data_IF_999030968519
#
_entry.id   IF_999030968519
#
_cell.length_a   1.000
_cell.length_b   1.000
_cell.length_c   1.000
_cell.angle_alpha   90.00
_cell.angle_beta   90.00
_cell.angle_gamma   90.00
#
_symmetry.space_group_name_H-M   'P 1'
#
loop_
_entity.id
_entity.type
_entity.pdbx_description
1 polymer ?
#
# COMPACT_ATOMS: atom_id res chain seq x y z
N UNK A 1 -5.79 5.57 -24.80
CA UNK A 1 -4.50 5.37 -23.81
C UNK A 1 -4.83 3.89 -23.70
N UNK A 2 -3.98 3.14 -24.17
CA UNK A 2 -3.49 1.70 -23.73
C UNK A 2 -3.12 1.69 -22.13
N UNK A 3 -3.85 1.31 -20.90
CA UNK A 3 -3.02 1.02 -19.59
C UNK A 3 -2.09 -0.09 -19.92
N UNK A 4 -1.10 -0.21 -19.02
CA UNK A 4 -0.19 -1.06 -19.15
C UNK A 4 -0.61 -2.32 -18.64
N UNK A 5 -0.21 -3.72 -19.33
CA UNK A 5 -0.34 -4.38 -18.74
C UNK A 5 -0.48 -5.21 -18.12
N UNK A 6 0.30 -4.46 -16.92
CA UNK A 6 0.38 -4.91 -15.39
C UNK A 6 -0.09 -3.61 -14.73
N UNK A 7 -0.64 -3.56 -13.57
CA UNK A 7 -1.04 -2.58 -12.72
C UNK A 7 0.18 -2.27 -11.41
N UNK A 8 0.63 -1.08 -11.18
CA UNK A 8 1.14 -0.73 -10.61
C UNK A 8 0.90 0.27 -9.11
N UNK A 9 0.51 0.05 -8.05
CA UNK A 9 0.34 0.92 -6.96
C UNK A 9 1.37 1.49 -6.23
N UNK A 10 1.39 2.43 -6.05
CA UNK A 10 2.16 3.39 -5.03
C UNK A 10 1.20 4.15 -4.13
N UNK A 11 1.10 3.43 -2.14
CA UNK A 11 0.61 4.26 -1.09
C UNK A 11 1.38 5.03 -0.69
N UNK A 12 1.39 6.24 0.02
CA UNK A 12 2.16 6.79 1.05
C UNK A 12 1.33 7.16 1.63
N UNK A 13 1.44 6.52 3.18
CA UNK A 13 1.14 6.69 4.68
C UNK A 13 1.77 7.85 5.78
N UNK A 14 1.75 8.38 5.79
CA UNK A 14 2.26 9.47 7.20
C UNK A 14 1.76 8.94 8.27
N UNK A 15 2.57 8.13 9.07
CA UNK A 15 2.35 8.10 10.45
C UNK A 15 2.14 9.10 11.17
N UNK A 16 1.19 8.88 12.43
CA UNK A 16 1.01 10.37 13.34
C UNK A 16 2.30 9.91 14.63
N UNK A 17 3.11 11.09 14.99
CA UNK A 17 4.33 10.50 16.37
C UNK A 17 3.90 9.44 16.83
N UNK A 18 5.23 8.48 16.70
CA UNK A 18 5.18 7.50 18.13
C UNK A 18 4.06 5.97 17.19
N UNK A 19 3.56 6.37 16.38
CA UNK A 19 2.33 5.14 16.09
C UNK A 19 2.72 3.89 14.91
N UNK A 20 4.31 4.50 14.22
CA UNK A 20 4.45 3.92 12.88
C UNK A 20 4.34 2.10 13.01
N UNK A 21 4.42 1.48 14.59
CA UNK A 21 4.50 0.25 15.04
C UNK A 21 2.97 -0.26 14.81
N UNK A 22 2.01 0.69 14.91
CA UNK A 22 0.40 0.26 14.68
C UNK A 22 0.36 0.07 13.33
N UNK A 23 0.95 1.20 12.23
CA UNK A 23 0.65 1.07 10.96
C UNK A 23 1.33 -0.38 10.28
N UNK A 24 2.29 -0.77 10.64
CA UNK A 24 3.02 -2.32 10.63
C UNK A 24 2.25 -3.55 10.98
N UNK A 25 1.49 -3.12 11.96
CA UNK A 25 0.71 -4.28 12.64
C UNK A 25 -0.53 -4.01 11.97
N UNK A 26 -1.07 -3.34 11.54
CA UNK A 26 -2.33 -3.33 10.77
C UNK A 26 -2.13 -3.59 9.45
N UNK A 27 -1.39 -3.34 8.81
CA UNK A 27 -0.42 -3.96 7.49
C UNK A 27 -0.54 -5.66 7.62
N UNK A 28 0.24 -5.96 8.82
CA UNK A 28 0.27 -7.36 8.78
C UNK A 28 -0.48 -7.97 9.15
N UNK A 29 -2.38 -7.83 9.66
CA UNK A 29 -3.45 -8.09 9.62
C UNK A 29 -3.94 -8.29 8.62
N UNK A 30 -3.99 -7.12 7.45
CA UNK A 30 -4.50 -6.86 6.17
C UNK A 30 -4.31 -7.85 5.28
N UNK A 31 -2.51 -8.00 5.24
CA UNK A 31 -1.50 -8.69 4.28
C UNK A 31 -2.42 -10.41 4.67
N UNK A 32 -2.66 -10.57 5.73
CA UNK A 32 -3.52 -11.86 6.29
C UNK A 32 -4.51 -11.87 5.31
N UNK A 33 -5.62 -11.43 5.55
CA UNK A 33 -6.75 -11.57 4.81
C UNK A 33 -6.76 -11.13 3.01
N UNK A 34 -5.98 -10.19 2.72
CA UNK A 34 -5.85 -10.38 1.06
C UNK A 34 -4.89 -11.27 0.87
N UNK A 35 -4.35 -11.40 0.97
CA UNK A 35 -3.42 -12.64 0.47
C UNK A 35 -4.60 -13.94 -0.11
N UNK A 36 -4.68 -14.40 0.40
CA UNK A 36 -5.77 -15.09 -0.37
C UNK A 36 -7.22 -15.12 -1.06
N UNK A 37 -7.49 -13.60 -1.06
CA UNK A 37 -8.39 -13.30 -2.01
C UNK A 37 -8.04 -12.48 -2.87
N UNK A 38 -6.86 -11.71 -3.14
CA UNK A 38 -6.37 -11.20 -4.15
C UNK A 38 -4.77 -12.11 -5.14
N UNK A 39 -5.20 -13.41 -5.58
CA UNK A 39 -4.12 -14.06 -5.79
C UNK A 39 -3.52 -13.42 -6.93
N UNK A 40 -3.89 -12.50 -7.85
CA UNK A 40 -3.72 -11.42 -9.17
C UNK A 40 -2.37 -10.55 -8.26
N UNK A 41 -2.53 -10.39 -6.91
CA UNK A 41 -1.37 -9.60 -6.46
C UNK A 41 -0.05 -9.91 -6.11
N UNK A 42 0.66 -10.22 -7.15
CA UNK A 42 2.13 -10.92 -7.26
C UNK A 42 3.31 -10.09 -6.14
N UNK A 43 2.73 -8.86 -6.26
CA UNK A 43 3.93 -8.31 -5.36
C UNK A 43 2.81 -7.19 -4.06
N UNK A 44 3.66 -7.17 -2.85
CA UNK A 44 2.94 -6.26 -2.12
C UNK A 44 3.72 -6.11 -0.90
N UNK A 45 4.94 -4.88 -0.90
CA UNK A 45 5.86 -4.62 0.22
C UNK A 45 5.74 -3.56 0.69
N UNK A 46 5.74 -3.18 2.31
CA UNK A 46 5.59 -2.03 3.07
C UNK A 46 7.09 -1.53 3.39
N UNK A 47 7.18 -0.59 2.81
CA UNK A 47 8.94 0.05 3.43
C UNK A 47 7.89 1.08 3.90
N UNK A 48 9.53 1.41 5.06
CA UNK A 48 9.37 2.21 6.41
C UNK A 48 10.57 3.17 6.21
N UNK A 49 10.29 4.96 6.02
CA UNK A 49 11.03 5.63 5.89
C UNK A 49 10.81 6.37 7.48
N UNK A 50 12.07 6.89 8.04
CA UNK A 50 12.11 7.52 9.27
C UNK A 50 12.71 8.79 8.58
N UNK A 51 12.09 9.98 8.89
CA UNK A 51 12.86 11.33 8.68
C UNK A 51 13.64 11.57 9.95
N UNK A 52 15.30 11.88 9.74
CA UNK A 52 15.97 11.75 10.04
C UNK A 52 16.80 13.19 11.16
N UNK A 53 15.64 14.13 10.56
CA UNK A 53 15.58 15.25 11.40
C UNK A 53 14.31 15.57 12.67
N UNK A 54 12.99 14.78 12.20
CA UNK A 54 11.87 15.14 12.92
C UNK A 54 11.63 13.50 13.64
N UNK A 55 12.33 12.35 13.09
CA UNK A 55 12.02 11.02 13.70
C UNK A 55 10.71 10.95 13.16
N UNK A 56 9.89 11.70 12.33
CA UNK A 56 8.58 11.12 11.73
C UNK A 56 8.57 10.06 10.86
N UNK A 57 7.91 8.99 10.71
CA UNK A 57 7.50 8.02 10.24
C UNK A 57 6.56 8.00 8.84
N UNK A 58 6.73 7.69 7.56
CA UNK A 58 5.88 7.22 6.47
C UNK A 58 6.06 6.39 6.30
N UNK A 59 4.98 5.52 5.36
CA UNK A 59 5.37 4.13 4.80
C UNK A 59 5.03 4.40 3.44
N UNK A 60 5.53 3.26 2.65
CA UNK A 60 5.32 3.10 1.50
C UNK A 60 4.72 1.72 1.03
N UNK A 61 3.37 1.20 0.44
CA UNK A 61 2.93 0.35 -0.55
C UNK A 61 3.83 0.31 -1.54
N UNK A 62 4.23 -0.73 -2.16
CA UNK A 62 4.55 -1.11 -3.57
C UNK A 62 3.81 -2.46 -3.95
N UNK A 63 2.99 -2.48 -4.84
CA UNK A 63 1.91 -3.36 -5.01
C UNK A 63 2.02 -3.82 -6.50
N UNK A 64 1.95 -4.68 -6.59
CA UNK A 64 2.45 -5.13 -8.66
C UNK A 64 0.87 -6.43 -9.19
N UNK A 65 0.26 -6.22 -9.87
CA UNK A 65 -1.50 -6.67 -10.25
C UNK A 65 -0.98 -7.53 -11.48
N UNK A 66 -1.25 -8.70 -12.01
CA UNK A 66 -1.05 -9.54 -13.23
C UNK A 66 -1.54 -8.24 -14.53
N UNK A 67 -2.73 -7.59 -13.78
CA UNK A 67 -3.64 -6.63 -14.89
C UNK A 67 -4.16 -5.77 -14.54
N UNK A 68 -4.29 -4.67 -15.25
CA UNK A 68 -5.54 -4.05 -14.62
C UNK A 68 -7.21 -4.28 -14.10
N UNK A 69 -7.40 -4.80 -14.29
CA UNK A 69 -8.98 -6.33 -13.67
C UNK A 69 -8.16 -6.34 -12.23
N UNK A 70 -7.14 -6.91 -12.15
CA UNK A 70 -7.06 -7.41 -10.50
C UNK A 70 -6.77 -6.17 -9.77
N UNK A 71 -6.25 -4.97 -10.44
CA UNK A 71 -5.85 -3.66 -9.59
C UNK A 71 -7.31 -3.31 -9.68
N UNK A 72 -8.12 -2.94 -10.44
CA UNK A 72 -9.78 -2.37 -9.77
C UNK A 72 -10.07 -3.47 -9.03
N UNK A 73 -10.54 -4.81 -9.08
CA UNK A 73 -10.75 -5.63 -8.12
C UNK A 73 -10.10 -5.43 -6.60
N UNK A 74 -8.87 -4.95 -6.72
CA UNK A 74 -8.48 -4.58 -5.48
C UNK A 74 -8.88 -3.26 -4.61
N UNK A 75 -8.93 -2.27 -5.45
CA UNK A 75 -9.62 -0.78 -4.89
C UNK A 75 -10.78 -1.16 -4.17
N UNK A 76 -11.68 -2.43 -4.96
CA UNK A 76 -13.36 -2.26 -4.35
C UNK A 76 -13.47 -3.56 -3.16
N UNK A 77 -12.01 -3.96 -3.11
CA UNK A 77 -11.99 -4.97 -1.83
C UNK A 77 -12.32 -4.46 -0.35
N UNK A 78 -13.36 -5.19 -0.01
CA UNK A 78 -14.15 -4.97 1.50
C UNK A 78 -13.27 -4.73 2.43
N UNK A 79 -11.73 -5.63 2.33
CA UNK A 79 -10.98 -5.58 3.51
C UNK A 79 -10.02 -4.11 3.26
N UNK A 80 -10.32 -3.55 2.42
CA UNK A 80 -9.56 -1.92 2.19
C UNK A 80 -10.56 -0.93 2.99
N UNK A 81 -12.22 -1.51 3.15
CA UNK A 81 -12.77 -0.26 4.24
C UNK A 81 -12.67 -0.99 5.42
N UNK A 82 -12.29 -1.88 5.99
CA UNK A 82 -11.70 -2.54 7.47
C UNK A 82 -10.33 -1.92 7.41
N UNK A 83 -9.70 -2.62 6.95
CA UNK A 83 -8.12 -1.16 7.28
C UNK A 83 -8.32 -0.08 7.00
N UNK A 84 -9.23 0.70 6.84
CA UNK A 84 -9.48 2.36 6.88
C UNK A 84 -9.55 1.90 7.75
N UNK A 85 -10.84 1.89 8.78
CA UNK A 85 -11.40 1.82 9.65
C UNK A 85 -10.59 1.76 11.00
N UNK A 86 -9.45 0.49 10.85
CA UNK A 86 -9.00 -0.04 11.34
C UNK A 86 -7.57 1.50 12.28
N UNK A 87 -7.21 1.88 10.26
CA UNK A 87 -6.35 3.25 10.78
C UNK A 87 -7.03 4.31 11.38
N UNK A 88 -7.94 5.06 10.97
CA UNK A 88 -8.52 5.37 11.85
C UNK A 88 -9.42 5.53 13.12
N UNK A 89 -9.65 4.66 13.68
CA UNK A 89 -9.75 4.39 14.85
C UNK A 89 -9.44 3.75 16.03
N UNK A 90 -7.75 4.00 15.33
CA UNK A 90 -6.34 3.89 15.90
C UNK A 90 -5.79 5.03 16.24
N UNK A 91 -6.06 6.07 15.39
CA UNK A 91 -5.68 7.41 15.11
C UNK A 91 -4.01 7.44 14.58
N UNK A 92 -4.04 6.70 13.55
CA UNK A 92 -2.47 5.88 13.15
C UNK A 92 -2.19 6.85 12.32
N UNK A 93 -2.70 7.98 10.99
CA UNK A 93 -2.23 8.60 10.46
C UNK A 93 -2.61 10.13 10.56
N UNK A 94 -1.37 10.63 10.60
CA UNK A 94 -1.58 12.17 10.14
C UNK A 94 -2.69 12.94 9.20
N UNK A 95 -2.48 12.27 8.22
CA UNK A 95 -3.20 12.43 6.72
C UNK A 95 -3.54 11.58 5.84
N UNK A 96 -4.51 11.98 5.20
CA UNK A 96 -5.45 11.03 4.77
C UNK A 96 -4.13 10.40 3.80
N UNK A 97 -4.57 9.07 3.17
CA UNK A 97 -3.33 8.39 2.89
C UNK A 97 -3.72 8.48 1.56
N UNK A 98 -2.21 8.48 0.16
CA UNK A 98 -2.39 8.99 -0.70
C UNK A 98 -2.08 7.66 -1.69
N UNK A 99 -2.55 7.11 -2.52
CA UNK A 99 -2.88 6.24 -3.64
C UNK A 99 -2.56 6.67 -5.07
N UNK A 100 -1.55 6.33 -5.80
CA UNK A 100 -1.33 6.85 -7.17
C UNK A 100 -1.20 5.27 -7.83
N UNK A 101 -1.95 5.41 -8.90
CA UNK A 101 -1.72 4.10 -9.96
C UNK A 101 -0.48 4.71 -11.03
N UNK A 102 0.50 3.92 -10.92
CA UNK A 102 1.76 3.95 -11.75
C UNK A 102 2.07 3.04 -12.86
N UNK A 103 3.06 3.45 -14.05
CA UNK A 103 3.18 2.68 -14.71
C UNK A 103 4.92 2.63 -14.66
N UNK A 104 5.85 1.70 -14.91
CA UNK A 104 7.06 1.68 -15.26
C UNK A 104 7.29 2.10 -16.60
N UNK A 105 7.85 3.63 -16.52
CA UNK A 105 8.40 3.98 -17.55
C UNK A 105 9.70 3.65 -17.71
N UNK A 106 11.20 3.57 -17.07
CA UNK A 106 12.36 3.17 -17.09
C UNK A 106 12.70 1.76 -16.55
N UNK A 107 12.62 0.68 -16.77
CA UNK A 107 13.58 -0.88 -15.62
C UNK A 107 14.85 -0.77 -15.98
N UNK A 108 15.29 -1.28 -14.91
CA UNK A 108 16.84 -1.92 -15.23
C UNK A 108 15.87 -3.65 -15.22
N UNK A 109 16.28 -3.73 -16.57
CA UNK A 109 16.05 -5.40 -16.08
C UNK A 109 17.51 -6.29 -15.32
N UNK A 110 16.97 -7.24 -14.41
CA UNK A 110 18.19 -7.62 -14.13
C UNK A 110 18.53 -8.61 -14.74
N UNK A 111 20.02 -8.63 -14.71
CA UNK A 111 20.41 -9.85 -16.23
C UNK A 111 20.22 -11.35 -15.50
#
# INVERSE_FOLDING_TARGET
MEFPEKGLIVAIIDANPGKGQGIVDAYADFIKTLKPREPDCIHFVLYRQIDATTGNERFFTVEKFTNMEALKFHRTNPALDVFNKVVAKKDLVAKPIKVATCEPIIAMDPK
#
